data_IF_299202566099
#
_entry.id   IF_299202566099
#
_cell.length_a   1.000
_cell.length_b   1.000
_cell.length_c   1.000
_cell.angle_alpha   90.00
_cell.angle_beta   90.00
_cell.angle_gamma   90.00
#
_symmetry.space_group_name_H-M   'P 1'
#
loop_
_entity.id
_entity.type
_entity.pdbx_description
1 polymer ?
#
# COMPACT_ATOMS: atom_id res chain seq x y z
N UNK A 1 12.97 22.41 -1.26
CA UNK A 1 13.73 20.84 -1.31
C UNK A 1 13.38 19.92 -1.20
N UNK A 2 13.22 19.94 0.53
CA UNK A 2 12.55 19.12 1.49
C UNK A 2 11.56 18.49 1.54
N UNK A 3 10.41 19.41 1.21
CA UNK A 3 8.94 19.23 1.67
C UNK A 3 8.44 17.90 0.46
N UNK A 4 8.55 18.74 -0.93
CA UNK A 4 8.84 17.67 -2.29
C UNK A 4 9.17 16.33 -2.12
N UNK A 5 10.38 16.07 -1.69
CA UNK A 5 10.92 14.69 -1.35
C UNK A 5 10.27 14.12 -0.27
N UNK A 6 9.63 14.46 1.04
CA UNK A 6 8.99 13.93 2.10
C UNK A 6 7.43 13.77 1.81
N UNK A 7 6.94 14.21 0.62
CA UNK A 7 5.65 14.21 -0.25
C UNK A 7 5.53 12.81 -1.33
N UNK A 8 6.62 12.33 -1.45
CA UNK A 8 6.85 12.14 -2.13
C UNK A 8 6.77 10.30 -2.10
N UNK A 9 7.70 10.46 -0.51
CA UNK A 9 7.54 9.12 0.06
C UNK A 9 6.27 8.73 0.47
N UNK A 10 5.65 9.20 1.19
CA UNK A 10 4.35 9.06 1.60
C UNK A 10 3.55 8.70 0.63
N UNK A 11 3.24 9.21 -0.43
CA UNK A 11 3.02 8.78 -1.82
C UNK A 11 3.21 7.29 -1.81
N UNK A 12 4.21 6.71 -2.15
CA UNK A 12 4.88 5.53 -2.31
C UNK A 12 4.56 4.34 -1.33
N UNK A 13 4.38 4.99 -0.49
CA UNK A 13 4.70 4.12 0.93
C UNK A 13 2.41 3.67 0.72
N UNK A 14 1.79 4.39 0.41
CA UNK A 14 0.71 4.41 0.57
C UNK A 14 0.52 3.63 -1.02
N UNK A 15 0.64 3.77 -1.70
CA UNK A 15 0.76 2.96 -3.18
C UNK A 15 0.91 1.58 -2.78
N UNK A 16 2.19 1.23 -1.93
CA UNK A 16 2.82 0.07 -1.73
C UNK A 16 1.64 -0.62 -0.75
N UNK A 17 1.21 -0.08 -0.22
CA UNK A 17 0.54 -0.74 1.25
C UNK A 17 -0.98 -1.13 0.43
N UNK A 18 -1.65 -0.20 -0.40
CA UNK A 18 -2.86 -0.04 -1.13
C UNK A 18 -2.75 -1.32 -2.02
N UNK A 19 -1.36 -1.64 -2.55
CA UNK A 19 -1.25 -2.61 -3.67
C UNK A 19 -1.48 -4.02 -2.89
N UNK A 20 -0.47 -4.10 -2.18
CA UNK A 20 -0.47 -5.41 -1.17
C UNK A 20 -2.24 -6.06 -0.41
N UNK A 21 -2.73 -4.73 0.11
CA UNK A 21 -4.21 -5.04 0.54
C UNK A 21 -4.88 -5.21 -1.32
N UNK A 22 -4.74 -4.77 -2.25
CA UNK A 22 -5.64 -5.20 -3.08
C UNK A 22 -5.17 -6.52 -3.80
N UNK A 23 -3.77 -7.15 -3.26
CA UNK A 23 -3.48 -8.61 -3.66
C UNK A 23 -3.64 -9.63 -2.56
N UNK A 24 -4.43 -9.55 -1.78
CA UNK A 24 -4.92 -10.17 -0.21
C UNK A 24 -3.81 -11.02 0.51
N UNK A 25 -2.78 -10.42 0.62
CA UNK A 25 -1.98 -10.69 1.22
C UNK A 25 -2.00 -11.64 2.52
N UNK A 26 -3.26 -11.02 2.92
CA UNK A 26 -4.04 -11.25 4.26
C UNK A 26 -5.50 -10.74 3.67
N UNK A 27 -5.95 -12.21 3.67
CA UNK A 27 -7.43 -11.74 3.53
C UNK A 27 -8.17 -11.01 4.13
N UNK A 28 -9.34 -10.33 3.59
CA UNK A 28 -10.14 -9.39 4.38
C UNK A 28 -10.58 -9.96 5.61
N UNK A 29 -10.82 -11.02 6.09
CA UNK A 29 -11.70 -11.57 7.40
C UNK A 29 -10.57 -11.52 8.26
N UNK A 30 -9.25 -11.80 7.99
CA UNK A 30 -8.18 -11.70 8.64
C UNK A 30 -7.55 -10.10 9.12
N UNK A 31 -7.88 -9.55 8.05
CA UNK A 31 -7.77 -8.08 8.17
C UNK A 31 -8.50 -7.17 8.99
N UNK A 32 -9.71 -8.03 9.51
CA UNK A 32 -11.01 -7.72 10.10
C UNK A 32 -11.83 -6.33 9.52
N UNK A 33 -11.76 -6.98 8.10
CA UNK A 33 -12.18 -5.45 7.09
C UNK A 33 -13.38 -6.00 6.11
N UNK A 34 -14.42 -5.37 5.99
CA UNK A 34 -15.59 -6.08 4.98
C UNK A 34 -15.30 -5.28 3.65
N UNK A 35 -15.94 -5.72 2.44
CA UNK A 35 -15.98 -5.11 1.39
C UNK A 35 -17.30 -4.52 0.89
N UNK A 36 -17.74 -3.23 0.24
CA UNK A 36 -18.83 -2.47 0.45
C UNK A 36 -18.32 -2.52 -1.35
N UNK A 37 -19.37 -1.82 -2.28
CA UNK A 37 -19.84 -1.28 -3.04
C UNK A 37 -20.63 -0.23 -3.33
N UNK A 38 -19.88 0.86 -3.47
CA UNK A 38 -21.04 1.82 -4.11
C UNK A 38 -21.21 2.03 -5.76
N UNK A 39 -22.86 2.15 -5.96
CA UNK A 39 -22.82 1.93 -7.42
C UNK A 39 -24.00 3.56 -7.25
N UNK A 40 -23.95 3.87 -8.42
CA UNK A 40 -24.79 5.44 -8.60
C UNK A 40 -24.66 5.69 -10.32
N UNK A 41 -24.81 6.90 -10.72
CA UNK A 41 -24.96 7.54 -12.18
C UNK A 41 -23.78 8.62 -12.00
N UNK A 42 -22.72 9.14 -12.37
CA UNK A 42 -22.17 10.46 -12.62
C UNK A 42 -22.88 11.59 -13.25
N UNK A 43 -22.96 12.95 -12.87
CA UNK A 43 -22.99 13.80 -14.06
C UNK A 43 -22.27 14.83 -14.21
N UNK A 44 -20.73 14.46 -14.53
CA UNK A 44 -19.99 15.14 -14.55
C UNK A 44 -18.79 15.87 -13.29
N UNK A 45 -19.56 14.99 -12.36
CA UNK A 45 -18.80 14.94 -10.94
C UNK A 45 -17.19 15.05 -10.99
N UNK A 46 -16.46 15.85 -10.30
CA UNK A 46 -15.11 15.74 -10.34
C UNK A 46 -14.53 14.62 -8.99
N UNK A 47 -15.46 15.01 -7.74
CA UNK A 47 -14.73 14.15 -6.78
C UNK A 47 -16.21 13.52 -6.58
N UNK A 48 -15.52 11.94 -5.72
CA UNK A 48 -16.90 11.00 -4.86
C UNK A 48 -16.63 10.92 -3.53
N UNK A 49 -17.38 11.06 -2.57
CA UNK A 49 -17.59 10.97 -1.16
C UNK A 49 -17.69 9.16 -0.72
N UNK A 50 -17.40 8.15 -0.47
CA UNK A 50 -17.24 6.94 0.23
C UNK A 50 -18.82 6.79 1.10
N UNK A 51 -19.44 6.03 0.79
CA UNK A 51 -20.67 6.05 1.48
C UNK A 51 -20.32 5.62 3.02
N UNK A 52 -19.22 5.29 3.20
CA UNK A 52 -18.79 4.79 4.66
C UNK A 52 -18.35 5.82 5.34
N UNK A 53 -18.29 6.21 6.48
CA UNK A 53 -17.82 7.32 7.66
C UNK A 53 -16.07 7.34 6.99
N UNK A 54 -15.43 8.57 6.65
CA UNK A 54 -14.08 8.11 6.50
C UNK A 54 -13.06 7.77 6.75
N UNK A 55 -13.55 7.51 8.40
CA UNK A 55 -12.05 7.06 9.37
C UNK A 55 -11.78 5.33 9.43
N UNK A 56 -13.08 5.04 8.43
CA UNK A 56 -13.37 3.32 8.64
C UNK A 56 -12.88 2.94 7.66
N UNK A 57 -12.93 3.76 6.36
CA UNK A 57 -12.32 3.22 4.66
C UNK A 57 -10.67 2.65 5.09
N UNK A 58 -10.40 1.44 4.43
CA UNK A 58 -9.07 1.08 4.65
C UNK A 58 -8.71 1.14 3.24
N UNK A 59 -9.00 0.67 2.10
CA UNK A 59 -8.70 0.73 1.11
C UNK A 59 -10.03 0.69 -0.34
N UNK A 60 -9.56 1.55 -1.26
CA UNK A 60 -10.33 0.90 -2.35
C UNK A 60 -9.67 0.38 -3.15
N UNK A 61 -10.70 -0.43 -3.60
CA UNK A 61 -10.34 -1.92 -4.68
C UNK A 61 -10.25 -1.55 -5.56
N UNK A 62 -11.29 -1.42 -6.57
CA UNK A 62 -11.31 -0.44 -7.42
C UNK A 62 -12.27 0.04 -7.94
N UNK A 63 -12.48 1.29 -8.85
CA UNK A 63 -13.22 2.26 -9.63
C UNK A 63 -13.42 2.38 -10.57
N UNK A 64 -14.80 1.68 -11.18
CA UNK A 64 -15.46 1.82 -12.68
C UNK A 64 -16.10 2.33 -13.09
N UNK A 65 -16.08 3.11 -14.01
CA UNK A 65 -17.24 3.89 -14.68
C UNK A 65 -17.32 3.92 -16.16
N UNK A 66 -18.81 3.56 -16.18
CA UNK A 66 -19.02 3.41 -17.58
C UNK A 66 -18.32 2.03 -18.59
N UNK A 67 -18.23 0.93 -17.50
CA UNK A 67 -17.38 -0.50 -17.73
C UNK A 67 -15.97 -0.23 -18.22
N UNK A 68 -15.64 0.91 -18.01
CA UNK A 68 -13.81 1.33 -17.41
C UNK A 68 -13.72 1.32 -16.58
N UNK A 69 -12.58 -0.27 -16.41
CA UNK A 69 -11.81 0.42 -15.00
C UNK A 69 -10.66 1.74 -15.11
N UNK A 70 -10.50 2.70 -13.91
CA UNK A 70 -10.04 3.42 -13.81
C UNK A 70 -8.62 3.49 -13.05
N UNK A 71 -7.57 3.66 -13.57
CA UNK A 71 -6.29 3.73 -12.61
C UNK A 71 -6.24 4.35 -11.44
N UNK A 72 -5.62 4.40 -10.70
CA UNK A 72 -5.02 4.94 -9.32
C UNK A 72 -4.22 5.95 -9.56
N UNK A 73 -3.78 7.21 -9.64
CA UNK A 73 -2.84 8.22 -9.69
C UNK A 73 -2.40 8.82 -11.39
N UNK A 74 -3.46 8.55 -11.79
CA UNK A 74 -3.57 8.71 -13.56
C UNK A 74 -5.24 9.02 -13.49
N UNK A 75 -6.09 8.69 -12.96
CA UNK A 75 -7.45 8.71 -13.18
C UNK A 75 -7.89 9.67 -12.17
N UNK A 76 -7.52 9.02 -10.86
CA UNK A 76 -8.09 9.34 -9.70
C UNK A 76 -7.16 8.99 -8.72
N UNK A 77 -6.93 9.65 -7.10
CA UNK A 77 -6.47 9.69 -6.05
C UNK A 77 -7.74 9.95 -5.17
N UNK A 78 -7.17 9.26 -3.81
CA UNK A 78 -7.96 8.76 -2.70
C UNK A 78 -7.44 9.48 -1.55
N UNK A 79 -8.38 10.39 -0.92
CA UNK A 79 -8.08 10.58 0.40
C UNK A 79 -8.64 9.72 1.47
N UNK A 80 -7.54 8.75 1.94
CA UNK A 80 -8.41 8.01 3.19
C UNK A 80 -8.71 8.77 4.31
N UNK A 81 -8.51 10.25 4.73
CA UNK A 81 -8.51 10.64 5.79
C UNK A 81 -9.96 11.28 5.86
N UNK A 82 -10.63 11.28 4.52
CA UNK A 82 -11.60 12.32 4.11
C UNK A 82 -12.75 11.26 3.73
N UNK A 83 -12.10 10.06 3.19
CA UNK A 83 -13.32 9.16 2.17
C UNK A 83 -13.28 9.91 0.60
N UNK A 84 -12.71 10.31 0.48
CA UNK A 84 -13.07 11.26 -0.93
C UNK A 84 -12.19 10.85 -2.12
N UNK A 85 -12.35 10.59 -2.79
CA UNK A 85 -11.86 10.41 -4.34
C UNK A 85 -11.92 11.61 -5.25
N UNK A 86 -10.67 11.74 -5.98
CA UNK A 86 -10.48 13.13 -6.39
C UNK A 86 -10.32 12.78 -8.21
N UNK A 87 -11.56 12.95 -8.98
CA UNK A 87 -10.61 12.34 -10.37
C UNK A 87 -9.69 13.65 -10.96
N UNK A 88 -9.09 13.17 -11.90
CA UNK A 88 -7.59 14.22 -12.54
C UNK A 88 -8.92 15.03 -13.76
N UNK A 89 -10.04 14.09 -13.98
CA UNK A 89 -11.27 14.71 -15.53
C UNK A 89 -12.39 14.57 -14.71
N UNK A 90 -13.20 15.41 -14.49
CA UNK A 90 -15.25 15.16 -14.29
C UNK A 90 -15.47 13.48 -15.10
N UNK A 91 -16.68 13.20 -14.47
CA UNK A 91 -16.45 11.59 -14.64
C UNK A 91 -18.35 11.64 -15.15
N UNK A 92 -18.50 10.89 -16.03
CA UNK A 92 -20.20 11.33 -16.43
C UNK A 92 -20.64 9.50 -16.40
N UNK A 93 -21.86 9.09 -16.74
CA UNK A 93 -22.15 7.88 -16.65
C UNK A 93 -21.92 6.63 -15.33
N UNK A 94 -22.28 5.11 -14.95
CA UNK A 94 -22.99 4.87 -14.16
C UNK A 94 -21.36 4.22 -13.83
N UNK A 95 -21.19 4.35 -12.53
CA UNK A 95 -20.22 4.16 -11.32
C UNK A 95 -20.29 2.55 -10.86
N UNK A 96 -19.52 2.22 -10.41
CA UNK A 96 -19.04 0.93 -9.50
C UNK A 96 -17.40 1.09 -8.68
N UNK A 97 -17.84 1.41 -7.59
CA UNK A 97 -16.65 1.61 -6.27
C UNK A 97 -16.91 0.73 -5.18
N UNK A 98 -15.73 -0.07 -5.40
CA UNK A 98 -15.44 -0.99 -4.36
C UNK A 98 -14.41 -1.19 -3.33
N UNK A 99 -14.76 -1.00 -2.43
CA UNK A 99 -13.73 -0.18 -1.54
C UNK A 99 -13.87 -1.66 0.05
N UNK A 100 -12.94 -1.27 0.75
CA UNK A 100 -12.65 -2.37 2.49
C UNK A 100 -13.35 -1.15 3.42
N UNK A 101 -13.93 -1.43 4.35
CA UNK A 101 -13.75 -0.59 5.39
C UNK A 101 -14.14 -2.02 6.41
N UNK A 102 -13.46 -1.19 7.76
CA UNK A 102 -13.72 -1.62 9.30
C UNK A 102 -12.41 -1.03 10.22
N UNK A 103 -12.90 -1.26 11.38
CA UNK A 103 -12.33 -0.71 13.32
C UNK A 103 -10.81 -1.27 13.30
N UNK A 104 -10.31 -2.21 12.05
CA UNK A 104 -9.22 -2.79 12.25
C UNK A 104 -8.65 -2.87 11.03
N UNK A 105 -7.07 -3.34 10.42
CA UNK A 105 -6.39 -3.52 9.72
C UNK A 105 -5.24 -4.66 9.95
N UNK A 106 -4.97 -5.04 9.22
CA UNK A 106 -2.92 -5.96 9.89
C UNK A 106 -2.16 -5.41 8.68
N UNK A 107 -2.62 -4.40 7.23
CA UNK A 107 -1.66 -3.65 6.44
C UNK A 107 -1.06 -2.16 7.21
N UNK A 108 -0.45 -1.82 7.02
CA UNK A 108 0.37 -0.63 7.69
C UNK A 108 1.59 0.17 6.98
N UNK A 109 1.81 1.24 7.47
CA UNK A 109 2.60 2.36 5.90
C UNK A 109 4.02 2.14 7.56
N UNK A 110 4.12 1.31 8.71
CA UNK A 110 4.76 1.77 9.98
C UNK A 110 4.82 0.38 10.43
N UNK A 111 6.14 -0.15 11.04
CA UNK A 111 6.66 -1.09 11.88
C UNK A 111 5.51 -0.80 13.50
N UNK A 112 5.51 -2.25 13.81
CA UNK A 112 4.62 -2.31 14.76
C UNK A 112 5.13 -2.07 16.15
N UNK A 113 4.47 -1.46 16.79
CA UNK A 113 4.97 -0.36 18.29
C UNK A 113 4.85 -1.60 19.27
N UNK A 114 5.92 -1.66 20.29
CA UNK A 114 6.07 -2.35 20.95
C UNK A 114 5.24 -2.97 21.87
N UNK A 115 4.00 -1.78 22.45
CA UNK A 115 2.31 -1.77 22.60
C UNK A 115 1.42 -2.83 22.32
N UNK A 116 1.72 -3.49 21.25
CA UNK A 116 0.88 -4.10 20.34
C UNK A 116 0.03 -5.38 21.19
N UNK A 117 -0.79 -5.86 21.21
CA UNK A 117 -1.55 -7.07 21.25
C UNK A 117 -1.30 -8.01 20.40
N UNK A 118 -1.20 -9.40 21.36
CA UNK A 118 -0.93 -10.35 20.31
C UNK A 118 -1.78 -10.63 18.88
N UNK A 119 -3.54 -10.21 19.17
CA UNK A 119 -4.28 -10.13 18.95
C UNK A 119 -4.37 -9.13 17.38
N UNK A 120 -3.65 -8.45 17.96
CA UNK A 120 -2.85 -7.67 16.45
C UNK A 120 -2.46 -8.45 15.54
N UNK A 121 -1.89 -9.35 15.39
CA UNK A 121 -1.08 -10.35 14.65
C UNK A 121 -2.24 -11.24 13.77
N UNK A 122 -2.69 -11.79 12.44
CA UNK A 122 -1.31 -11.52 11.06
C UNK A 122 -1.34 -9.79 11.52
N UNK A 123 0.31 -9.44 10.96
CA UNK A 123 0.29 -7.92 10.70
C UNK A 123 1.79 -7.92 9.29
N UNK A 124 1.11 -6.86 8.33
CA UNK A 124 2.22 -6.48 7.34
C UNK A 124 2.59 -5.11 7.53
N UNK A 125 3.99 -4.41 7.56
CA UNK A 125 4.19 -3.26 7.41
C UNK A 125 5.25 -3.35 6.16
N UNK A 126 5.31 -2.07 5.49
CA UNK A 126 5.83 -1.50 4.65
C UNK A 126 6.64 -0.53 4.77
N UNK A 127 8.15 -0.27 4.94
CA UNK A 127 8.94 1.23 5.08
C UNK A 127 9.62 1.25 3.45
N UNK A 128 10.18 3.14 3.79
CA UNK A 128 11.42 3.22 2.77
C UNK A 128 12.54 2.99 4.17
N UNK A 129 13.36 2.30 3.93
CA UNK A 129 14.20 2.35 4.86
C UNK A 129 15.50 3.46 4.27
N UNK A 130 15.47 3.58 3.00
CA UNK A 130 16.87 4.80 2.33
C UNK A 130 16.58 4.46 0.99
N UNK A 131 17.84 4.95 0.52
CA UNK A 131 18.19 4.97 -0.95
C UNK A 131 19.32 5.21 -0.78
N UNK A 132 19.89 5.57 -2.53
CA UNK A 132 21.00 6.29 -3.29
C UNK A 132 20.83 7.17 -3.75
N UNK A 133 21.20 8.67 -3.35
CA UNK A 133 21.48 9.84 -3.94
C UNK A 133 22.30 9.63 -5.24
N UNK A 134 21.73 9.86 -6.07
CA UNK A 134 22.62 10.18 -7.29
C UNK A 134 22.30 11.35 -7.96
N UNK A 135 22.98 12.01 -8.99
CA UNK A 135 22.87 13.16 -9.98
C UNK A 135 22.46 12.75 -11.11
N UNK A 136 21.09 13.24 -11.12
CA UNK A 136 20.06 12.33 -12.27
C UNK A 136 20.28 13.10 -13.53
N UNK A 137 20.94 14.18 -13.71
CA UNK A 137 21.38 15.05 -15.15
C UNK A 137 22.73 16.01 -14.58
N UNK A 138 23.41 16.37 -15.49
CA UNK A 138 24.75 17.05 -15.43
C UNK A 138 24.19 18.39 -14.81
N UNK A 139 23.10 18.96 -13.88
CA UNK A 139 22.97 19.66 -13.26
C UNK A 139 23.08 19.30 -11.35
N UNK A 140 23.54 20.24 -10.62
CA UNK A 140 23.76 20.09 -9.35
C UNK A 140 22.71 19.83 -8.15
N UNK A 141 21.40 19.06 -8.59
CA UNK A 141 20.59 19.03 -7.84
C UNK A 141 20.75 17.31 -7.64
N UNK A 142 21.17 16.54 -7.04
CA UNK A 142 21.23 15.26 -6.74
C UNK A 142 19.80 14.67 -5.98
N UNK A 143 18.84 14.04 -6.81
CA UNK A 143 17.70 13.36 -6.19
C UNK A 143 17.85 12.00 -5.31
N UNK A 144 17.43 11.61 -4.54
CA UNK A 144 16.57 10.16 -4.36
C UNK A 144 16.51 9.21 -5.33
N UNK A 145 17.56 8.65 -6.01
CA UNK A 145 17.15 7.77 -7.17
C UNK A 145 16.31 6.50 -7.12
N UNK A 146 17.37 5.98 -5.91
CA UNK A 146 16.84 4.12 -5.86
C UNK A 146 16.28 4.21 -4.46
N UNK A 147 15.19 3.68 -4.33
CA UNK A 147 14.46 3.15 -3.08
C UNK A 147 14.90 2.34 -2.34
N UNK A 148 14.84 1.69 -1.10
CA UNK A 148 14.93 0.23 -0.66
C UNK A 148 13.82 0.38 0.51
N UNK A 149 12.99 -0.46 -0.32
CA UNK A 149 11.83 -0.76 0.58
C UNK A 149 11.87 -1.83 1.30
N UNK A 150 11.39 -1.78 2.36
CA UNK A 150 11.53 -3.20 2.96
C UNK A 150 9.76 -3.63 3.43
N UNK A 151 9.13 -4.87 3.48
CA UNK A 151 8.48 -5.38 4.03
C UNK A 151 8.42 -6.50 5.05
N UNK A 152 8.25 -6.03 6.13
CA UNK A 152 7.86 -6.87 6.90
C UNK A 152 6.83 -7.61 7.21
N UNK A 153 6.58 -9.00 7.39
CA UNK A 153 5.83 -9.65 7.89
C UNK A 153 5.81 -10.55 9.23
N UNK A 154 4.72 -10.16 10.04
CA UNK A 154 4.45 -10.47 11.30
C UNK A 154 3.55 -11.45 11.55
N UNK A 155 4.16 -12.74 12.45
CA UNK A 155 2.68 -14.12 12.83
C UNK A 155 3.25 -14.48 14.00
N UNK A 156 2.49 -15.57 14.30
CA UNK A 156 2.68 -16.18 15.71
C UNK A 156 3.37 -17.57 14.86
N UNK A 157 2.54 -18.06 13.92
CA UNK A 157 3.06 -19.54 13.00
C UNK A 157 3.67 -19.46 12.21
N UNK A 158 4.89 -19.82 12.03
CA UNK A 158 6.17 -19.80 11.49
C UNK A 158 5.89 -20.27 9.76
N UNK A 159 5.11 -21.16 9.80
CA UNK A 159 4.49 -21.53 8.61
C UNK A 159 3.63 -20.48 7.29
N UNK A 160 2.97 -19.82 8.65
CA UNK A 160 2.04 -18.67 8.06
C UNK A 160 2.36 -17.30 7.83
N UNK A 161 4.13 -17.06 8.38
CA UNK A 161 4.55 -16.62 8.34
C UNK A 161 5.26 -16.52 6.73
N UNK A 162 5.68 -17.62 6.49
CA UNK A 162 6.46 -17.96 5.40
C UNK A 162 5.81 -17.86 4.09
N UNK A 163 4.34 -18.45 4.43
CA UNK A 163 3.12 -18.22 3.50
C UNK A 163 3.30 -17.12 2.99
N UNK A 164 2.91 -16.02 4.12
CA UNK A 164 2.57 -14.79 3.83
C UNK A 164 3.97 -13.94 2.83
N UNK A 165 5.23 -14.13 3.55
CA UNK A 165 6.47 -13.47 2.95
C UNK A 165 6.52 -13.66 1.20
N UNK A 166 6.21 -15.20 1.27
CA UNK A 166 6.11 -15.60 -0.54
C UNK A 166 4.88 -14.76 -1.23
N UNK A 167 4.06 -14.73 -0.59
CA UNK A 167 2.75 -14.17 -1.12
C UNK A 167 3.09 -12.99 -1.55
N UNK A 168 3.80 -12.30 -0.71
CA UNK A 168 4.32 -10.64 -0.82
C UNK A 168 5.40 -11.02 -1.79
N UNK A 169 6.07 -11.61 -2.34
CA UNK A 169 7.33 -11.32 -2.82
C UNK A 169 6.24 -12.14 -4.39
N UNK A 170 5.72 -13.25 -4.85
CA UNK A 170 5.11 -13.41 -5.85
C UNK A 170 3.96 -11.85 -6.24
N UNK A 171 3.34 -11.28 -5.97
CA UNK A 171 2.54 -10.04 -5.69
C UNK A 171 3.48 -9.02 -5.98
N UNK A 172 4.26 -8.62 -5.79
CA UNK A 172 5.42 -7.48 -5.85
C UNK A 172 6.12 -8.13 -7.46
N UNK A 173 6.63 -9.44 -7.75
CA UNK A 173 7.44 -9.80 -8.79
C UNK A 173 6.16 -9.84 -9.76
N UNK A 174 5.17 -10.16 -9.54
CA UNK A 174 3.88 -10.09 -11.17
C UNK A 174 4.09 -8.46 -11.30
N UNK A 175 3.60 -7.85 -10.47
CA UNK A 175 3.15 -6.38 -10.99
C UNK A 175 4.71 -5.40 -10.83
N UNK A 176 5.83 -5.61 -10.74
CA UNK A 176 7.04 -5.38 -10.84
C UNK A 176 7.05 -3.60 -11.40
N UNK A 177 6.60 -3.95 -13.09
CA UNK A 177 6.19 -2.34 -13.71
C UNK A 177 5.07 -1.51 -13.58
N UNK A 178 4.36 -2.09 -12.63
CA UNK A 178 2.64 -1.86 -12.63
C UNK A 178 2.70 -0.59 -11.47
N UNK A 179 4.01 -0.12 -11.16
CA UNK A 179 3.87 0.97 -9.57
C UNK A 179 3.69 2.33 -11.10
N UNK A 180 2.85 3.55 -10.21
CA UNK A 180 2.87 4.92 -10.76
C UNK A 180 3.96 5.82 -10.41
N UNK A 181 4.74 5.48 -9.51
CA UNK A 181 6.18 6.05 -8.76
C UNK A 181 7.28 5.16 -8.49
N UNK A 182 7.17 3.82 -9.20
CA UNK A 182 8.63 3.02 -8.76
C UNK A 182 8.53 2.17 -10.45
N UNK A 183 9.57 2.58 -11.03
CA UNK A 183 9.77 2.21 -12.36
C UNK A 183 10.05 0.26 -12.10
N UNK A 184 10.51 0.17 -11.52
CA UNK A 184 10.59 -1.24 -11.71
C UNK A 184 11.17 -1.76 -10.24
N UNK A 185 10.67 -2.47 -9.60
CA UNK A 185 11.07 -3.21 -8.38
C UNK A 185 11.39 -4.76 -8.63
N UNK A 186 12.49 -4.48 -7.99
CA UNK A 186 13.46 -6.59 -7.60
C UNK A 186 13.34 -6.55 -6.20
N UNK A 187 13.26 -7.91 -6.02
CA UNK A 187 13.84 -8.21 -4.10
C UNK A 187 15.87 -8.05 -4.43
N UNK A 188 15.75 -7.94 -3.28
CA UNK A 188 17.48 -7.27 -3.20
C UNK A 188 17.93 -8.92 -1.84
N UNK A 189 17.09 -8.06 -0.64
CA UNK A 189 17.37 -9.49 0.49
C UNK A 189 16.33 -10.13 0.92
N UNK A 190 16.42 -11.56 1.70
CA UNK A 190 15.53 -12.11 2.60
C UNK A 190 15.99 -12.02 3.31
N UNK A 191 15.43 -11.30 4.42
CA UNK A 191 16.07 -11.57 6.04
C UNK A 191 15.86 -12.66 6.88
N UNK A 192 16.34 -13.53 8.04
CA UNK A 192 16.17 -14.51 8.96
C UNK A 192 14.47 -13.93 9.13
N UNK A 193 14.44 -15.34 9.90
CA UNK A 193 12.99 -15.26 10.74
C UNK A 193 13.81 -14.51 12.18
N UNK A 194 12.79 -13.97 12.65
CA UNK A 194 13.39 -13.20 13.90
C UNK A 194 12.39 -13.29 14.85
N UNK A 195 12.84 -13.48 16.25
CA UNK A 195 11.34 -13.79 17.23
C UNK A 195 11.26 -12.03 18.01
N UNK A 196 10.06 -11.33 17.74
CA UNK A 196 9.80 -10.40 17.75
C UNK A 196 9.33 -10.53 19.44
N UNK A 197 10.27 -9.93 20.51
CA UNK A 197 9.67 -10.28 22.14
C UNK A 197 8.19 -9.03 22.06
N UNK A 198 7.39 -9.72 22.44
CA UNK A 198 5.75 -9.20 22.43
C UNK A 198 5.10 -9.56 23.92
N UNK A 199 5.52 -9.24 25.05
CA UNK A 199 4.85 -9.06 26.24
C UNK A 199 4.89 -11.28 26.57
N UNK A 200 6.33 -11.54 26.06
CA UNK A 200 6.15 -12.91 26.45
C UNK A 200 5.66 -13.73 25.44
N UNK A 201 4.78 -13.51 24.52
CA UNK A 201 4.12 -14.39 23.30
C UNK A 201 5.69 -14.42 22.61
N UNK A 202 5.69 -15.40 21.71
CA UNK A 202 5.79 -15.73 20.67
C UNK A 202 5.91 -14.96 19.22
N UNK A 203 6.11 -13.54 18.87
CA UNK A 203 5.83 -13.33 17.55
C UNK A 203 6.95 -13.64 16.87
N UNK A 204 6.73 -13.72 15.57
CA UNK A 204 7.88 -13.96 14.42
C UNK A 204 8.02 -13.26 13.71
N UNK A 205 9.08 -12.43 13.35
CA UNK A 205 8.61 -11.53 12.04
C UNK A 205 9.96 -12.01 10.71
N UNK A 206 9.88 -12.06 9.58
CA UNK A 206 10.63 -11.88 8.47
C UNK A 206 10.42 -11.18 7.92
N UNK A 207 11.52 -10.47 7.41
CA UNK A 207 12.10 -8.80 6.67
C UNK A 207 12.50 -9.46 4.87
N UNK A 208 11.40 -8.99 3.94
CA UNK A 208 11.76 -8.96 2.55
C UNK A 208 11.90 -7.95 1.95
N UNK A 209 13.39 -7.47 1.50
CA UNK A 209 14.03 -5.66 1.31
C UNK A 209 13.83 -6.13 -0.65
N UNK A 210 12.84 -5.14 -1.16
CA UNK A 210 13.05 -4.57 -2.73
C UNK A 210 14.08 -3.72 -3.03
N UNK A 211 14.55 -3.52 -3.87
CA UNK A 211 14.74 -2.16 -4.72
C UNK A 211 14.46 -1.28 -5.33
N UNK A 212 14.14 -0.32 -5.95
CA UNK A 212 13.26 0.53 -6.80
C UNK A 212 14.09 1.87 -7.41
N UNK A 213 13.94 1.95 -9.01
CA UNK A 213 14.36 3.51 -8.88
C UNK A 213 13.04 3.94 -9.29
N UNK A 214 13.23 5.87 -8.70
CA UNK A 214 12.00 6.33 -9.37
C UNK A 214 11.74 6.26 -10.54
N UNK A 215 10.29 6.73 -10.60
CA UNK A 215 9.96 6.77 -11.88
C UNK A 215 9.45 8.56 -11.96
N UNK A 216 10.27 9.07 -12.76
CA UNK A 216 10.43 10.48 -13.11
C UNK A 216 9.07 10.44 -13.98
N UNK A 217 7.64 11.03 -13.98
CA UNK A 217 7.15 11.70 -14.78
C UNK A 217 6.85 12.74 -15.53
#
# INVERSE_FOLDING_TARGET
>A
MSEIMSQDLMAIKEELIVFLRNSDIISTSNRGVTTKTDTGTFNNDSTYTLSTSPTLVKNVRSVTIDGQLKTRYTDYTVNYSTGVITFTVAQSGDYSIVFDYGNTDSLYPDFPQANLKLSAFPRVAVDIIGGNISDVDLGANSTLHIYNITVVCYNTDTKDLEDMISAVQTAMLSNKKSFYYLKYIKPDILGPIVNFPQGGNKVLSRAIDFVSTFNYQ
#
